data_IF_765278470521
#
_entry.id   IF_765278470521
#
_cell.length_a   1.000
_cell.length_b   1.000
_cell.length_c   1.000
_cell.angle_alpha   90.00
_cell.angle_beta   90.00
_cell.angle_gamma   90.00
#
_symmetry.space_group_name_H-M   'P 1'
#
loop_
_entity.id
_entity.type
_entity.pdbx_description
1 polymer ?
#
# COMPACT_ATOMS: atom_id res chain seq x y z
N UNK A 1 4.38 12.75 9.99
CA UNK A 1 3.73 11.93 9.68
C UNK A 1 2.65 12.31 10.06
N UNK A 2 1.80 12.83 10.37
CA UNK A 2 0.24 13.26 9.93
C UNK A 2 -0.23 13.44 8.90
N UNK A 3 0.33 15.12 8.51
CA UNK A 3 0.23 15.83 7.23
C UNK A 3 0.47 14.81 6.07
N UNK A 4 1.11 14.05 5.68
CA UNK A 4 1.72 13.11 4.66
C UNK A 4 0.82 12.05 4.63
N UNK A 5 0.39 11.39 5.71
CA UNK A 5 -0.66 10.48 5.80
C UNK A 5 -1.78 11.42 5.22
N UNK A 6 -2.23 12.43 5.59
CA UNK A 6 -3.36 13.16 5.02
C UNK A 6 -3.30 13.65 3.41
N UNK A 7 -1.93 13.86 2.98
CA UNK A 7 -1.58 14.29 1.70
C UNK A 7 -2.29 12.67 0.96
N UNK A 8 -1.89 11.54 1.20
CA UNK A 8 -1.83 10.70 0.55
C UNK A 8 -3.17 10.24 0.37
N UNK A 9 -3.88 9.99 1.89
CA UNK A 9 -5.25 9.53 2.01
C UNK A 9 -6.09 10.51 0.59
N UNK A 10 -5.83 11.42 0.38
CA UNK A 10 -7.01 12.42 -0.32
C UNK A 10 -6.40 12.16 -1.98
N UNK A 11 -5.76 11.05 -2.56
CA UNK A 11 -5.78 10.70 -3.85
C UNK A 11 -5.67 9.36 -4.03
N UNK A 12 -7.06 9.15 -3.39
CA UNK A 12 -7.41 7.79 -4.46
C UNK A 12 -7.96 7.47 -5.89
N UNK A 13 -7.30 8.03 -6.22
CA UNK A 13 -7.04 7.59 -8.28
C UNK A 13 -5.31 7.25 -8.02
N UNK A 14 -5.38 6.44 -9.59
CA UNK A 14 -4.20 5.96 -9.85
C UNK A 14 -3.56 7.43 -10.71
N UNK A 15 -2.51 7.20 -11.18
CA UNK A 15 -2.50 8.24 -12.70
C UNK A 15 -2.94 7.46 -13.51
N UNK A 16 -4.50 7.57 -13.69
CA UNK A 16 -4.98 6.97 -15.07
C UNK A 16 -4.48 7.33 -16.50
N UNK A 17 -3.45 6.01 -17.30
CA UNK A 17 -3.38 6.53 -18.28
C UNK A 17 -4.24 7.20 -19.51
N UNK A 18 -4.20 8.70 -19.45
CA UNK A 18 -4.97 9.98 -20.10
C UNK A 18 -4.14 10.21 -21.42
N UNK A 19 -5.29 9.13 -22.22
CA UNK A 19 -5.50 9.14 -23.68
C UNK A 19 -4.98 10.71 -24.08
N UNK A 20 -3.74 10.73 -24.88
CA UNK A 20 -3.46 12.13 -25.50
C UNK A 20 -2.17 12.59 -24.57
N UNK A 21 -2.04 12.11 -23.34
CA UNK A 21 -0.48 12.66 -22.67
C UNK A 21 0.69 11.75 -23.56
N UNK A 22 2.07 13.46 -23.21
CA UNK A 22 3.14 12.60 -23.95
C UNK A 22 3.48 11.43 -23.14
N UNK A 23 5.04 11.10 -23.80
CA UNK A 23 5.66 9.87 -22.90
C UNK A 23 5.96 10.63 -21.87
N UNK A 24 6.84 11.90 -22.10
CA UNK A 24 7.00 12.49 -20.82
C UNK A 24 6.23 12.37 -19.43
N UNK A 25 5.54 13.03 -19.81
CA UNK A 25 4.22 13.36 -18.50
C UNK A 25 3.99 12.04 -18.15
N UNK A 26 3.53 10.61 -18.84
CA UNK A 26 3.32 9.70 -18.04
C UNK A 26 4.44 9.28 -17.14
N UNK A 27 5.82 9.64 -17.98
CA UNK A 27 6.95 8.87 -17.08
C UNK A 27 6.59 9.84 -16.12
N UNK A 28 6.09 11.57 -16.15
CA UNK A 28 6.91 12.16 -14.86
C UNK A 28 5.87 11.77 -13.54
N UNK A 29 4.85 11.41 -14.01
CA UNK A 29 3.44 10.90 -13.29
C UNK A 29 3.60 9.12 -12.37
N UNK A 30 4.42 8.48 -13.37
CA UNK A 30 5.18 7.41 -12.47
C UNK A 30 5.84 7.39 -11.82
N UNK A 31 6.81 8.69 -11.97
CA UNK A 31 7.76 8.38 -10.94
C UNK A 31 7.61 9.61 -9.90
N UNK A 32 6.32 10.02 -10.14
CA UNK A 32 5.63 11.05 -8.71
C UNK A 32 4.61 9.75 -7.97
N UNK A 33 4.38 8.45 -8.92
CA UNK A 33 3.34 7.77 -8.04
C UNK A 33 4.25 7.21 -7.63
N UNK A 34 5.56 6.46 -7.79
CA UNK A 34 6.42 5.33 -7.67
C UNK A 34 7.69 5.87 -6.24
N UNK A 35 7.97 7.10 -6.11
CA UNK A 35 8.36 7.78 -4.99
C UNK A 35 7.63 7.89 -4.06
N UNK A 36 5.94 7.91 -3.94
CA UNK A 36 4.73 7.74 -3.38
C UNK A 36 4.54 6.64 -2.41
N UNK A 37 4.94 5.56 -3.04
CA UNK A 37 4.90 4.19 -2.84
C UNK A 37 6.17 4.12 -1.78
N UNK A 38 7.09 4.66 -2.10
CA UNK A 38 8.40 3.83 -1.29
C UNK A 38 8.45 4.88 0.08
N UNK A 39 7.68 6.24 0.12
CA UNK A 39 7.12 6.93 1.28
C UNK A 39 6.14 6.21 2.41
N UNK A 40 5.17 5.22 1.36
CA UNK A 40 4.42 5.00 2.43
C UNK A 40 4.71 3.74 2.70
N UNK A 41 5.57 2.60 1.62
CA UNK A 41 6.34 1.77 2.68
C UNK A 41 7.52 1.91 3.60
N UNK A 42 8.24 2.97 3.48
CA UNK A 42 9.17 3.35 4.67
C UNK A 42 8.22 3.92 5.84
N UNK A 43 7.69 4.13 5.32
CA UNK A 43 6.51 4.74 7.09
C UNK A 43 5.93 3.42 7.38
N UNK A 44 5.24 2.57 6.41
CA UNK A 44 4.81 1.30 7.24
C UNK A 44 5.67 0.28 7.66
N UNK A 45 7.31 0.46 7.65
CA UNK A 45 8.11 -0.45 7.68
C UNK A 45 8.44 0.24 8.96
N UNK A 46 8.31 1.38 9.09
CA UNK A 46 8.62 2.17 10.94
C UNK A 46 7.80 2.59 11.41
N UNK A 47 6.71 1.69 11.52
CA UNK A 47 5.48 1.71 12.39
C UNK A 47 5.95 1.73 13.79
N UNK A 48 5.38 2.41 14.72
CA UNK A 48 5.61 2.11 16.04
C UNK A 48 4.74 0.86 16.69
N UNK A 49 5.56 -0.24 17.29
CA UNK A 49 4.85 -1.27 17.90
C UNK A 49 3.39 -1.04 18.24
N UNK A 50 2.68 -1.72 18.13
CA UNK A 50 1.09 -1.09 18.44
C UNK A 50 0.62 -0.41 18.19
N UNK A 51 1.38 0.22 16.81
CA UNK A 51 0.13 1.47 15.93
C UNK A 51 -0.11 0.49 13.91
N UNK A 52 -0.98 0.42 13.89
CA UNK A 52 -1.60 -0.08 12.29
C UNK A 52 -1.45 1.33 11.41
N UNK A 53 -2.18 2.03 11.98
CA UNK A 53 -2.35 3.22 10.83
C UNK A 53 -1.05 3.51 10.15
N UNK A 54 -1.38 3.46 8.83
CA UNK A 54 -0.24 4.20 8.11
C UNK A 54 0.33 2.86 7.47
N UNK A 55 0.13 1.66 7.69
CA UNK A 55 0.30 0.05 7.30
C UNK A 55 0.16 0.04 5.95
N UNK A 56 0.82 -0.74 5.08
CA UNK A 56 0.78 -1.39 4.15
C UNK A 56 0.25 -3.02 4.45
N UNK A 57 -0.89 -3.33 3.80
CA UNK A 57 -1.37 -4.29 3.61
C UNK A 57 -1.26 -5.20 2.24
N UNK A 58 -0.97 -6.46 2.09
CA UNK A 58 -0.22 -7.28 0.96
C UNK A 58 -1.01 -8.32 0.68
N UNK A 59 -2.11 -8.21 -0.11
CA UNK A 59 -3.29 -9.47 0.10
C UNK A 59 -2.61 -10.04 -1.19
N UNK A 60 -2.33 -11.56 -1.47
CA UNK A 60 -1.83 -11.96 -2.92
C UNK A 60 -3.21 -12.45 -3.60
N UNK A 61 -2.83 -11.76 -4.88
CA UNK A 61 -4.02 -12.05 -5.88
C UNK A 61 -3.44 -12.90 -7.20
N UNK A 62 -3.68 -14.13 -7.78
CA UNK A 62 -2.90 -14.50 -8.53
C UNK A 62 -1.39 -14.52 -8.68
N UNK A 63 -0.59 -13.91 -9.29
CA UNK A 63 0.98 -13.85 -9.39
C UNK A 63 1.04 -12.13 -8.88
N UNK A 64 0.30 -11.25 -8.03
CA UNK A 64 0.74 -10.09 -8.39
C UNK A 64 -0.44 -10.20 -6.49
N UNK A 65 -0.03 -8.73 -5.96
CA UNK A 65 -0.61 -8.62 -4.75
C UNK A 65 -1.51 -7.24 -4.93
N UNK A 66 -2.71 -7.06 -4.24
CA UNK A 66 -3.59 -6.14 -3.72
C UNK A 66 -3.37 -5.46 -2.93
N UNK A 67 -3.19 -4.24 -2.36
CA UNK A 67 -2.11 -3.47 -1.55
C UNK A 67 -3.43 -2.29 -1.04
N UNK A 68 -3.48 -2.48 0.21
CA UNK A 68 -4.27 -1.61 1.45
C UNK A 68 -3.89 -0.63 2.04
N UNK A 69 -3.59 0.58 2.19
CA UNK A 69 -3.19 1.63 3.45
C UNK A 69 -4.41 1.09 4.41
N UNK A 70 -3.59 1.19 5.93
CA UNK A 70 -4.62 1.42 6.98
C UNK A 70 -4.85 2.99 7.30
N UNK A 71 -5.93 3.20 7.03
CA UNK A 71 -6.30 5.32 7.27
C UNK A 71 -6.81 5.31 8.35
N UNK A 72 -7.41 4.54 9.22
CA UNK A 72 -8.10 4.51 10.51
C UNK A 72 -8.31 3.39 11.38
N UNK A 73 -7.64 2.95 12.65
CA UNK A 73 -8.05 1.86 13.22
C UNK A 73 -8.96 2.20 13.87
N UNK A 74 -10.01 3.38 14.32
CA UNK A 74 -11.33 2.61 14.79
C UNK A 74 -12.45 4.41 14.10
N UNK A 75 -13.22 3.76 13.74
CA UNK A 75 -13.62 2.11 12.79
C UNK A 75 -12.47 1.90 11.96
N UNK A 76 -11.73 0.81 11.50
CA UNK A 76 -11.18 -0.28 11.17
C UNK A 76 -11.06 0.45 9.52
N UNK A 77 -10.84 1.08 9.00
CA UNK A 77 -10.71 1.30 7.32
C UNK A 77 -9.43 1.53 6.66
N UNK A 78 -9.95 0.80 5.57
CA UNK A 78 -8.53 0.58 4.68
C UNK A 78 -8.86 1.17 3.33
N UNK A 79 -7.64 1.85 2.96
CA UNK A 79 -8.01 2.72 1.35
C UNK A 79 -6.92 1.25 0.23
N UNK A 80 -7.82 1.18 -0.65
CA UNK A 80 -7.05 0.32 -1.71
C UNK A 80 -6.48 1.42 -2.47
N UNK A 81 -4.93 0.80 -2.55
CA UNK A 81 -3.97 1.12 -3.24
C UNK A 81 -3.91 0.64 -4.93
N UNK A 82 -4.30 1.25 -5.74
CA UNK A 82 -4.66 0.64 -6.91
C UNK A 82 -2.69 0.71 -7.74
N UNK A 83 -2.03 -0.44 -7.47
CA UNK A 83 -0.97 -0.32 -8.11
C UNK A 83 -0.84 -1.42 -8.73
N UNK A 84 0.00 -0.92 -9.97
CA UNK A 84 0.19 -1.84 -11.35
C UNK A 84 -1.13 -2.27 -11.87
N UNK A 85 -1.18 -3.40 -12.20
CA UNK A 85 -3.09 -4.41 -13.10
C UNK A 85 -4.13 -3.89 -11.50
N UNK A 86 -3.71 -3.23 -11.07
CA UNK A 86 -4.60 -2.47 -9.80
C UNK A 86 -5.34 -4.23 -9.17
N UNK A 87 -5.12 -4.95 -8.93
CA UNK A 87 -5.80 -6.32 -8.15
C UNK A 87 -6.43 -5.98 -7.01
N UNK A 88 -7.68 -6.31 -7.04
CA UNK A 88 -8.36 -6.07 -5.44
C UNK A 88 -9.34 -7.34 -5.26
N UNK A 89 -8.92 -7.59 -3.41
CA UNK A 89 -9.80 -8.76 -3.38
C UNK A 89 -10.89 -8.72 -2.89
N UNK A 90 -11.96 -9.57 -3.07
CA UNK A 90 -13.22 -9.52 -2.84
C UNK A 90 -13.64 -9.12 -1.43
N UNK A 91 -14.62 -7.87 -1.41
CA UNK A 91 -14.92 -7.22 -0.20
C UNK A 91 -14.99 -8.38 1.12
N UNK A 92 -15.29 -9.19 0.42
CA UNK A 92 -16.32 -10.69 2.22
C UNK A 92 -14.42 -10.43 2.06
N UNK A 93 -13.19 -11.03 1.77
CA UNK A 93 -12.11 -10.87 2.49
C UNK A 93 -11.75 -9.75 3.41
N UNK A 94 -12.02 -8.62 3.30
CA UNK A 94 -11.98 -7.34 4.18
C UNK A 94 -12.65 -7.53 5.12
N UNK A 95 -13.97 -7.64 4.80
CA UNK A 95 -15.01 -7.70 5.82
C UNK A 95 -14.52 -8.40 7.26
N UNK A 96 -14.50 -7.86 8.33
CA UNK A 96 -14.40 -8.26 9.51
C UNK A 96 -13.12 -8.54 10.06
N UNK A 97 -12.37 -8.22 8.97
CA UNK A 97 -10.96 -7.87 9.52
C UNK A 97 -10.73 -7.28 10.64
N UNK A 98 -10.42 -7.23 11.71
CA UNK A 98 -9.79 -6.67 13.03
C UNK A 98 -8.47 -6.13 13.48
N UNK A 99 -8.01 -5.80 14.06
CA UNK A 99 -6.57 -5.32 14.49
C UNK A 99 -5.57 -6.13 14.59
N UNK A 100 -6.04 -7.32 15.23
CA UNK A 100 -5.23 -8.45 15.39
C UNK A 100 -4.63 -8.79 14.34
N UNK A 101 -5.92 -9.49 13.26
CA UNK A 101 -5.46 -10.04 11.86
C UNK A 101 -4.48 -8.90 10.80
N UNK A 102 -4.40 -7.49 11.40
CA UNK A 102 -3.79 -6.70 10.81
C UNK A 102 -2.83 -6.48 11.62
N UNK A 103 -2.27 -6.69 12.54
CA UNK A 103 -0.65 -6.78 13.42
C UNK A 103 -0.16 -7.73 13.05
N UNK A 104 -0.78 -9.50 12.74
CA UNK A 104 -0.25 -10.43 12.43
C UNK A 104 0.11 -9.95 10.71
N UNK A 105 -0.72 -9.48 10.09
CA UNK A 105 -0.09 -9.07 8.41
C UNK A 105 0.75 -8.31 8.28
N UNK A 106 1.24 -7.30 9.11
CA UNK A 106 2.28 -6.11 9.14
C UNK A 106 3.52 -7.00 9.77
N UNK A 107 3.27 -7.44 10.80
CA UNK A 107 4.46 -8.49 11.34
C UNK A 107 4.97 -9.25 10.10
N UNK A 108 4.33 -10.21 9.49
CA UNK A 108 4.60 -11.19 8.41
C UNK A 108 5.11 -10.72 6.71
N UNK A 109 4.51 -9.19 6.50
CA UNK A 109 4.84 -8.45 5.41
C UNK A 109 6.37 -8.06 5.50
N UNK A 110 6.58 -7.83 7.07
CA UNK A 110 7.83 -7.13 7.22
C UNK A 110 9.04 -8.54 7.33
N UNK A 111 8.44 -9.71 7.32
CA UNK A 111 9.29 -10.97 6.79
C UNK A 111 9.64 -11.12 5.69
N UNK A 112 8.39 -11.45 4.96
CA UNK A 112 8.63 -11.58 3.41
C UNK A 112 9.14 -10.79 2.65
N UNK A 113 8.86 -9.58 2.63
CA UNK A 113 9.66 -8.63 2.00
C UNK A 113 11.06 -8.43 2.44
N UNK A 114 11.64 -8.30 3.80
CA UNK A 114 12.81 -8.57 4.05
C UNK A 114 13.54 -9.85 3.22
N UNK A 115 13.10 -10.81 3.49
CA UNK A 115 13.57 -11.96 2.63
C UNK A 115 14.03 -12.11 1.40
N UNK A 116 12.67 -11.48 0.46
CA UNK A 116 13.14 -11.74 -0.87
C UNK A 116 13.97 -10.08 -0.93
N UNK A 117 14.18 -9.49 -0.38
CA UNK A 117 15.30 -8.24 -0.61
C UNK A 117 16.60 -8.87 -0.26
N UNK A 118 16.71 -10.01 0.27
CA UNK A 118 18.02 -10.53 0.78
C UNK A 118 18.24 -11.50 -0.46
N UNK A 119 17.27 -12.28 -0.56
CA UNK A 119 17.10 -13.25 -2.19
C UNK A 119 17.70 -12.08 -3.35
N UNK A 120 17.54 -11.42 -3.25
CA UNK A 120 17.91 -10.52 -4.23
C UNK A 120 19.01 -9.58 -4.25
N UNK A 121 19.93 -9.84 -3.09
CA UNK A 121 20.64 -9.29 -3.03
C UNK A 121 22.13 -10.02 -3.38
N UNK A 122 21.86 -11.83 -3.12
CA UNK A 122 23.10 -12.45 -3.63
C UNK A 122 22.61 -13.04 -4.85
#
# INVERSE_FOLDING_TARGET
>A
MARLLEESLSMGDLPHYVSGDSREEQNRRWKEYTDRLDVLQEISDNLPAGEIKGGILAFGVADGSALYLVVKERPLTLQHIDFLDGYRVHYALIKGLNRANIEYELLNANRRINKLWEEARE
#
